data_IF_066281152781
#
_entry.id   IF_066281152781
#
_cell.length_a   1.000
_cell.length_b   1.000
_cell.length_c   1.000
_cell.angle_alpha   90.00
_cell.angle_beta   90.00
_cell.angle_gamma   90.00
#
_symmetry.space_group_name_H-M   'P 1'
#
loop_
_entity.id
_entity.type
_entity.pdbx_description
1 polymer ?
#
# COMPACT_ATOMS: atom_id res chain seq x y z
N UNK A 1 -31.21 21.44 9.51
CA UNK A 1 -29.84 21.83 9.72
C UNK A 1 -28.65 21.39 9.00
N UNK A 2 -28.18 22.13 8.90
CA UNK A 2 -26.94 22.43 7.55
C UNK A 2 -25.40 21.70 7.94
N UNK A 3 -25.37 21.82 9.28
CA UNK A 3 -24.44 21.98 9.83
C UNK A 3 -23.81 20.96 11.28
N UNK A 4 -22.37 20.66 11.70
CA UNK A 4 -22.12 19.93 12.47
C UNK A 4 -20.89 20.70 13.24
N UNK A 5 -20.65 20.46 14.43
CA UNK A 5 -19.77 20.74 15.04
C UNK A 5 -19.17 19.40 15.95
N UNK A 6 -17.99 19.78 15.57
CA UNK A 6 -16.84 18.36 15.73
C UNK A 6 -15.77 19.33 16.81
N UNK A 7 -15.46 18.62 17.96
CA UNK A 7 -14.41 19.60 18.94
C UNK A 7 -13.36 18.13 19.05
N UNK A 8 -12.46 18.55 19.78
CA UNK A 8 -11.04 17.64 20.17
C UNK A 8 -9.92 17.40 18.63
N UNK A 9 -9.91 18.11 18.05
CA UNK A 9 -9.09 17.86 16.65
C UNK A 9 -7.76 17.42 16.52
N UNK A 10 -7.81 16.10 16.24
CA UNK A 10 -6.42 15.17 16.02
C UNK A 10 -6.08 15.36 14.54
N UNK A 11 -5.08 14.70 13.63
CA UNK A 11 -4.47 14.79 12.60
C UNK A 11 -5.34 13.36 12.06
N UNK A 12 -5.56 13.23 12.45
CA UNK A 12 -6.49 11.70 11.66
C UNK A 12 -7.64 12.24 11.39
N UNK A 13 -8.76 12.97 12.38
CA UNK A 13 -9.77 13.94 12.11
C UNK A 13 -9.59 14.89 10.54
N UNK A 14 -8.04 15.05 10.46
CA UNK A 14 -8.28 16.37 9.76
C UNK A 14 -8.01 15.82 8.20
N UNK A 15 -7.22 14.81 7.91
CA UNK A 15 -7.17 13.85 7.29
C UNK A 15 -8.75 13.45 6.52
N UNK A 16 -9.27 12.84 7.52
CA UNK A 16 -10.72 12.02 7.22
C UNK A 16 -11.78 13.65 6.36
N UNK A 17 -11.51 14.68 7.53
CA UNK A 17 -12.30 15.70 7.08
C UNK A 17 -12.09 15.89 5.56
N UNK A 18 -10.92 16.33 5.00
CA UNK A 18 -10.49 16.97 3.73
C UNK A 18 -10.80 15.64 3.02
N UNK A 19 -10.57 14.17 3.09
CA UNK A 19 -10.92 12.90 2.29
C UNK A 19 -12.66 13.52 1.95
N UNK A 20 -13.52 13.00 2.96
CA UNK A 20 -15.11 13.04 2.71
C UNK A 20 -15.43 14.22 2.06
N UNK A 21 -15.12 15.53 2.13
CA UNK A 21 -15.41 16.85 1.40
C UNK A 21 -15.52 16.54 -0.29
N UNK A 22 -14.74 15.77 -0.70
CA UNK A 22 -14.88 15.34 -1.91
C UNK A 22 -16.09 14.77 -2.53
N UNK A 23 -16.44 13.89 -1.27
CA UNK A 23 -17.98 13.40 -2.15
C UNK A 23 -18.91 13.96 -2.22
N UNK A 24 -19.60 14.57 -3.10
CA UNK A 24 -20.77 15.61 -2.82
C UNK A 24 -22.11 14.99 -2.35
N UNK A 25 -22.03 13.83 -2.13
CA UNK A 25 -23.10 12.97 -1.34
C UNK A 25 -23.08 13.09 0.11
N UNK A 26 -22.00 13.10 0.47
CA UNK A 26 -21.51 13.84 2.11
C UNK A 26 -22.63 14.42 2.74
N UNK A 27 -23.29 14.33 3.28
CA UNK A 27 -23.72 15.69 4.47
C UNK A 27 -22.44 15.90 5.67
N UNK A 28 -23.20 17.48 6.06
CA UNK A 28 -22.11 17.82 6.90
C UNK A 28 -22.17 16.32 8.65
N UNK A 29 -23.85 16.02 8.46
CA UNK A 29 -23.82 14.78 9.79
C UNK A 29 -23.14 13.85 9.74
N UNK A 30 -23.11 13.83 8.28
CA UNK A 30 -22.46 12.06 8.19
C UNK A 30 -20.96 12.33 8.08
N UNK A 31 -20.02 13.13 7.78
CA UNK A 31 -18.93 13.20 7.74
C UNK A 31 -18.73 13.57 9.38
N UNK A 32 -19.24 14.58 9.75
CA UNK A 32 -19.34 14.48 11.64
C UNK A 32 -19.23 13.28 12.34
N UNK A 33 -19.86 12.26 11.96
CA UNK A 33 -19.88 10.73 12.78
C UNK A 33 -18.73 10.00 11.96
N UNK A 34 -18.44 10.15 11.07
CA UNK A 34 -16.85 9.48 10.92
C UNK A 34 -15.61 10.10 10.79
N UNK A 35 -15.53 11.39 11.45
CA UNK A 35 -14.71 12.38 12.19
C UNK A 35 -14.64 11.94 13.68
N UNK A 36 -15.28 11.41 14.00
CA UNK A 36 -15.63 11.05 15.56
C UNK A 36 -14.88 9.48 16.09
N UNK A 37 -15.15 8.64 14.84
CA UNK A 37 -14.61 7.64 14.63
C UNK A 37 -13.35 7.42 14.67
N UNK A 38 -12.69 8.07 13.61
CA UNK A 38 -11.32 8.03 12.91
C UNK A 38 -10.63 9.00 14.39
N UNK A 39 -10.93 9.83 15.08
CA UNK A 39 -10.45 10.65 15.93
C UNK A 39 -10.35 9.76 17.32
N UNK A 40 -11.51 8.95 17.51
CA UNK A 40 -11.28 7.72 18.37
C UNK A 40 -9.84 6.83 18.07
N UNK A 41 -9.47 6.04 17.27
CA UNK A 41 -8.84 5.20 16.53
C UNK A 41 -7.51 6.01 16.19
N UNK A 42 -7.34 7.34 16.31
CA UNK A 42 -6.19 8.13 16.28
C UNK A 42 -5.26 8.27 17.52
N UNK A 43 -5.99 7.81 18.78
CA UNK A 43 -5.40 8.28 20.04
C UNK A 43 -4.87 7.44 20.35
N UNK A 44 -3.30 7.10 20.59
CA UNK A 44 -2.76 6.12 21.21
C UNK A 44 -1.94 6.52 21.67
N UNK A 45 -1.09 5.75 22.92
CA UNK A 45 -0.24 6.06 24.26
C UNK A 45 0.93 4.89 24.18
N UNK A 46 2.20 5.58 23.85
CA UNK A 46 3.12 4.80 24.15
C UNK A 46 3.96 4.48 25.68
N UNK A 47 3.91 3.22 26.01
CA UNK A 47 3.89 2.50 25.95
C UNK A 47 2.49 1.56 25.60
N UNK A 48 2.26 0.52 25.08
CA UNK A 48 0.57 -0.39 24.41
C UNK A 48 0.33 -0.68 26.21
N UNK A 49 1.16 -0.96 26.54
CA UNK A 49 0.86 -1.49 28.46
C UNK A 49 0.19 -0.21 28.92
N UNK A 50 0.00 0.84 28.43
CA UNK A 50 -1.09 2.34 29.25
C UNK A 50 -2.15 2.32 28.06
N UNK A 51 -2.22 2.03 27.43
CA UNK A 51 -3.48 1.65 26.79
C UNK A 51 -4.92 1.05 27.23
N UNK A 52 -5.96 1.94 27.52
CA UNK A 52 -7.15 1.35 28.25
C UNK A 52 -7.38 0.07 27.36
N UNK A 53 -7.70 -0.51 28.31
CA UNK A 53 -8.06 -1.95 27.77
C UNK A 53 -9.45 -1.46 27.06
N UNK A 54 -10.19 -1.34 25.66
CA UNK A 54 -10.95 -1.36 25.39
C UNK A 54 -11.52 -2.80 24.99
N UNK A 55 -12.82 -2.93 25.73
CA UNK A 55 -13.56 -4.14 25.85
C UNK A 55 -13.96 -3.71 23.94
N UNK A 56 -13.01 -4.62 23.46
CA UNK A 56 -13.46 -4.60 21.93
C UNK A 56 -15.30 -4.99 21.73
N UNK A 57 -15.95 -4.55 21.32
CA UNK A 57 -17.02 -5.16 20.63
C UNK A 57 -16.49 -6.67 19.67
N UNK A 58 -16.88 -7.51 20.67
CA UNK A 58 -16.77 -8.83 19.55
C UNK A 58 -16.86 -8.50 18.57
N UNK A 59 -15.90 -7.62 17.28
CA UNK A 59 -15.90 -8.18 15.77
C UNK A 59 -15.88 -9.68 15.80
N UNK A 60 -17.36 -9.70 15.51
CA UNK A 60 -17.00 -11.47 14.91
C UNK A 60 -15.77 -11.65 13.75
N UNK A 61 -14.57 -12.29 14.33
CA UNK A 61 -13.85 -12.85 13.87
C UNK A 61 -14.38 -12.93 12.08
N UNK A 62 -14.34 -12.59 11.60
CA UNK A 62 -14.64 -12.60 10.29
C UNK A 62 -13.76 -13.31 9.87
N UNK A 63 -14.19 -14.64 9.73
CA UNK A 63 -12.88 -15.75 9.10
C UNK A 63 -13.19 -15.00 8.10
N UNK A 64 -11.48 -14.95 7.52
CA UNK A 64 -10.52 -14.37 6.42
C UNK A 64 -11.69 -15.33 5.47
N UNK A 65 -12.15 -14.55 4.64
CA UNK A 65 -13.20 -14.86 3.76
C UNK A 65 -12.64 -15.96 2.95
N UNK A 66 -12.61 -17.16 2.96
CA UNK A 66 -12.72 -18.47 2.25
C UNK A 66 -11.15 -18.40 1.84
N UNK A 67 -9.96 -19.05 2.87
CA UNK A 67 -8.63 -18.76 2.11
C UNK A 67 -9.13 -20.51 0.82
N UNK A 68 -8.50 -19.67 -0.54
CA UNK A 68 -8.87 -20.26 -1.45
C UNK A 68 -7.53 -21.48 -1.46
N UNK A 69 -8.55 -23.06 -1.42
CA UNK A 69 -7.15 -24.02 -1.65
C UNK A 69 -6.13 -24.05 -2.42
N UNK A 70 -4.94 -24.45 -2.08
CA UNK A 70 -3.66 -24.51 -2.84
C UNK A 70 -3.81 -25.29 -3.81
N UNK A 71 -3.72 -24.92 -4.94
CA UNK A 71 -3.99 -25.47 -6.12
C UNK A 71 -4.96 -25.25 -7.16
N UNK A 72 -5.31 -23.93 -6.61
CA UNK A 72 -6.81 -23.64 -7.44
C UNK A 72 -6.09 -22.58 -8.24
N UNK A 73 -6.52 -22.79 -9.68
CA UNK A 73 -6.03 -21.68 -10.53
C UNK A 73 -7.25 -20.38 -10.82
N UNK A 74 -7.16 -19.19 -10.18
CA UNK A 74 -7.74 -17.87 -10.50
C UNK A 74 -7.56 -17.41 -11.95
N UNK A 75 -8.69 -16.84 -13.07
CA UNK A 75 -7.63 -15.91 -14.23
C UNK A 75 -6.73 -17.00 -15.07
N UNK A 76 -5.72 -16.36 -15.42
CA UNK A 76 -4.49 -17.35 -16.37
C UNK A 76 -3.44 -17.94 -15.20
N UNK A 77 -3.62 -17.61 -14.30
CA UNK A 77 -2.90 -18.20 -12.76
C UNK A 77 -1.63 -17.72 -12.80
N UNK A 78 -1.54 -16.11 -13.12
CA UNK A 78 -0.33 -15.36 -13.21
C UNK A 78 -1.00 -14.21 -12.80
N UNK A 79 0.03 -13.64 -11.35
CA UNK A 79 -0.11 -11.98 -10.99
C UNK A 79 0.32 -11.37 -12.08
N UNK A 80 -0.49 -10.39 -12.59
CA UNK A 80 -0.23 -9.32 -13.34
C UNK A 80 0.38 -8.13 -12.62
N UNK A 81 1.98 -8.00 -12.89
CA UNK A 81 2.79 -6.62 -12.49
C UNK A 81 2.56 -5.90 -13.69
N UNK A 82 1.39 -4.40 -13.33
CA UNK A 82 0.76 -3.70 -14.55
C UNK A 82 2.63 -2.72 -13.68
N UNK A 83 2.80 -2.57 -13.04
CA UNK A 83 3.92 -1.26 -13.04
C UNK A 83 4.81 -1.65 -11.69
N UNK A 84 6.39 -1.60 -12.04
CA UNK A 84 6.75 -1.45 -10.73
C UNK A 84 7.64 0.15 -10.37
N UNK A 85 7.57 0.82 -9.00
CA UNK A 85 8.04 1.93 -8.83
C UNK A 85 9.26 2.17 -7.54
N UNK A 86 10.33 2.50 -7.93
CA UNK A 86 11.15 2.78 -6.70
C UNK A 86 10.97 4.26 -5.85
N UNK A 87 10.45 4.24 -4.85
CA UNK A 87 9.97 5.28 -4.03
C UNK A 87 10.29 5.36 -2.59
N UNK A 88 11.06 6.21 -2.20
CA UNK A 88 11.40 6.04 -0.86
C UNK A 88 10.21 5.99 -0.01
N UNK A 89 8.83 6.64 0.09
CA UNK A 89 8.13 6.90 0.56
C UNK A 89 6.98 5.94 0.34
N UNK A 90 7.28 5.17 -0.76
CA UNK A 90 6.68 3.85 -0.71
C UNK A 90 4.92 4.17 -1.09
N UNK A 91 4.10 4.11 -0.43
CA UNK A 91 2.41 4.74 -0.65
C UNK A 91 2.29 5.91 -0.04
N UNK A 92 1.96 6.64 -1.12
CA UNK A 92 1.78 8.33 -0.06
C UNK A 92 0.87 8.57 -1.43
N UNK A 93 0.60 9.98 -1.02
CA UNK A 93 -0.55 10.68 -1.77
C UNK A 93 -0.48 10.70 -3.35
N UNK A 94 0.58 11.07 -3.73
CA UNK A 94 0.55 10.95 -5.22
C UNK A 94 0.65 9.59 -5.89
N UNK A 95 1.06 8.71 -5.40
CA UNK A 95 0.71 7.10 -5.43
C UNK A 95 -0.54 6.65 -5.73
N UNK A 96 -1.05 7.21 -4.53
CA UNK A 96 -2.44 6.74 -4.26
C UNK A 96 -3.38 7.66 -4.91
N UNK A 97 -2.97 8.61 -5.42
CA UNK A 97 -4.15 9.61 -6.12
C UNK A 97 -3.78 8.93 -8.06
N UNK A 98 -2.72 9.58 -8.27
CA UNK A 98 -2.10 9.93 -9.51
C UNK A 98 -1.86 8.74 -10.56
N UNK A 99 -0.95 8.01 -9.77
CA UNK A 99 -0.84 6.07 -10.58
C UNK A 99 -1.36 5.50 -10.46
N UNK A 100 -2.40 5.96 -9.22
CA UNK A 100 -3.23 4.28 -8.93
C UNK A 100 -4.32 4.60 -10.22
N UNK A 101 -4.55 6.19 -10.33
CA UNK A 101 -5.63 6.32 -11.76
C UNK A 101 -5.34 5.97 -12.56
N UNK A 102 -3.33 6.18 -13.42
CA UNK A 102 -3.67 6.20 -14.38
C UNK A 102 -3.07 4.16 -14.81
N UNK A 103 -2.68 4.24 -13.53
CA UNK A 103 -2.21 2.38 -13.87
C UNK A 103 -3.51 1.51 -13.91
N UNK A 104 -4.59 2.08 -13.03
CA UNK A 104 -5.93 0.96 -12.59
C UNK A 104 -5.41 0.00 -12.46
N UNK A 105 -4.72 0.06 -11.19
CA UNK A 105 -4.40 -1.71 -10.26
C UNK A 105 -5.65 -2.00 -9.48
N UNK A 106 -5.53 -3.21 -9.01
CA UNK A 106 -6.91 -3.87 -8.10
C UNK A 106 -5.78 -3.91 -7.07
N UNK A 107 -4.61 -3.97 -6.84
CA UNK A 107 -4.13 -3.89 -5.72
C UNK A 107 -1.97 -3.04 -5.92
N UNK A 108 -2.26 -2.54 -4.54
CA UNK A 108 -0.63 -2.60 -4.86
C UNK A 108 -0.03 -3.23 -3.71
N UNK A 109 1.59 -3.51 -3.99
CA UNK A 109 2.07 -4.41 -2.88
C UNK A 109 3.42 -3.87 -2.62
N UNK A 110 3.72 -3.42 -0.95
CA UNK A 110 4.96 -2.88 -0.82
C UNK A 110 5.66 -4.25 -0.66
N UNK A 111 7.27 -4.41 -1.54
CA UNK A 111 8.22 -4.83 -1.01
C UNK A 111 9.31 -4.81 -0.55
N UNK A 112 9.27 -5.06 0.59
CA UNK A 112 10.38 -4.51 1.73
C UNK A 112 10.29 -5.56 2.88
N UNK A 113 11.31 -5.69 2.84
CA UNK A 113 11.34 -7.06 4.54
C UNK A 113 11.91 -5.87 5.46
N UNK A 114 11.82 -4.76 5.88
CA UNK A 114 12.40 -3.96 6.78
C UNK A 114 10.21 -3.16 7.05
N UNK A 115 10.08 -2.66 5.91
CA UNK A 115 8.57 -2.27 6.19
C UNK A 115 7.89 -3.84 6.98
N UNK A 116 8.30 -4.64 6.34
CA UNK A 116 6.93 -5.84 6.61
C UNK A 116 7.37 -6.46 8.33
N UNK A 117 8.54 -6.07 8.81
CA UNK A 117 9.17 -6.25 10.42
C UNK A 117 8.58 -5.43 11.09
N UNK A 118 7.98 -4.02 10.30
CA UNK A 118 7.40 -2.61 10.99
C UNK A 118 5.58 -2.83 11.28
N UNK A 119 5.33 -2.99 12.12
CA UNK A 119 3.94 -3.40 12.13
C UNK A 119 3.16 -2.14 12.26
N UNK A 120 3.67 -1.03 12.46
CA UNK A 120 2.96 0.76 12.62
C UNK A 120 3.28 0.72 10.89
N UNK A 121 4.51 1.05 10.56
CA UNK A 121 4.35 1.04 9.02
C UNK A 121 3.57 0.46 7.88
N UNK A 122 3.77 -0.78 8.52
CA UNK A 122 2.90 -1.64 7.79
C UNK A 122 1.13 -1.28 7.24
N UNK A 123 0.87 -0.98 8.62
CA UNK A 123 -0.69 -0.99 9.25
C UNK A 123 -1.05 0.73 8.51
N UNK A 124 -0.22 1.42 8.64
CA UNK A 124 -0.41 2.92 7.83
C UNK A 124 -0.33 2.86 6.31
N UNK A 125 0.61 1.95 5.57
CA UNK A 125 0.36 2.01 4.18
C UNK A 125 -0.47 1.13 3.96
N UNK A 126 -0.95 0.36 4.82
CA UNK A 126 -2.55 -0.43 4.24
C UNK A 126 -3.42 0.10 4.49
N UNK A 127 -3.81 1.11 5.11
CA UNK A 127 -4.70 1.95 5.37
C UNK A 127 -4.64 3.51 4.28
N UNK A 128 -3.40 3.42 3.72
CA UNK A 128 -3.44 4.94 2.45
C UNK A 128 -3.87 4.06 1.06
N UNK A 129 -3.93 3.11 0.90
CA UNK A 129 -4.75 2.75 -0.31
C UNK A 129 -5.95 3.46 -0.58
N UNK A 130 -6.11 3.68 -1.60
CA UNK A 130 -7.38 4.57 -2.19
C UNK A 130 -8.63 3.63 -2.05
N UNK A 131 -9.31 3.94 -2.56
CA UNK A 131 -11.00 3.35 -2.59
C UNK A 131 -11.01 2.47 -3.38
N UNK A 132 -11.34 1.24 -2.88
CA UNK A 132 -11.01 -0.25 -4.52
C UNK A 132 -9.99 -0.10 -4.90
N UNK A 133 -9.11 -0.57 -4.27
CA UNK A 133 -7.88 -0.92 -4.04
C UNK A 133 -7.51 -1.59 -3.27
N UNK A 134 -6.93 -2.53 -3.00
CA UNK A 134 -6.21 -2.84 -1.34
C UNK A 134 -4.12 -2.98 -1.61
N UNK A 135 -4.44 -2.81 -0.60
CA UNK A 135 -2.23 -2.51 -0.39
C UNK A 135 -2.16 -3.25 0.67
N UNK A 136 -1.39 -3.98 0.22
CA UNK A 136 -0.93 -4.99 1.40
C UNK A 136 0.90 -4.84 1.42
N UNK A 137 1.50 -4.88 2.47
CA UNK A 137 3.30 -5.33 2.69
C UNK A 137 3.69 -6.64 2.63
N UNK A 138 4.54 -6.83 1.71
CA UNK A 138 5.16 -8.21 1.93
C UNK A 138 6.86 -8.47 2.22
N UNK A 139 7.15 -9.21 2.74
CA UNK A 139 8.97 -9.35 2.52
C UNK A 139 9.42 -9.62 1.24
N UNK A 140 10.34 -9.57 0.53
CA UNK A 140 11.12 -9.72 -0.83
C UNK A 140 10.49 -11.07 -1.15
N UNK A 141 10.93 -12.30 -0.17
CA UNK A 141 10.88 -13.81 -0.23
C UNK A 141 9.45 -14.00 -0.62
N UNK A 142 8.42 -13.27 0.01
CA UNK A 142 7.30 -14.15 0.07
C UNK A 142 6.60 -13.08 -1.34
N UNK A 143 6.83 -11.90 -1.93
CA UNK A 143 6.28 -11.82 -3.39
C UNK A 143 7.31 -12.77 -4.65
N UNK A 144 8.57 -13.86 -3.93
CA UNK A 144 8.54 -14.84 -4.87
C UNK A 144 7.59 -15.33 -4.71
N UNK A 145 7.15 -15.66 -3.95
CA UNK A 145 6.48 -16.91 -4.08
C UNK A 145 5.22 -16.62 -4.52
N UNK A 146 4.38 -15.25 -4.16
CA UNK A 146 2.75 -15.01 -4.69
C UNK A 146 3.08 -14.77 -6.04
N UNK A 147 4.06 -14.48 -7.16
CA UNK A 147 4.87 -14.47 -8.36
C UNK A 147 4.12 -15.90 -8.79
N UNK A 148 4.73 -17.17 -8.13
CA UNK A 148 4.38 -18.15 -8.67
C UNK A 148 3.11 -19.18 -8.34
N UNK A 149 2.04 -17.94 -7.26
CA UNK A 149 0.83 -18.64 -6.99
C UNK A 149 -0.40 -18.47 -7.97
N UNK A 150 -0.64 -19.42 -8.02
CA UNK A 150 -2.17 -19.59 -9.61
C UNK A 150 -3.26 -18.70 -8.72
N UNK A 151 -3.23 -18.72 -7.55
CA UNK A 151 -4.51 -17.89 -6.67
C UNK A 151 -4.76 -16.06 -7.32
N UNK A 152 -3.49 -16.17 -7.51
CA UNK A 152 -3.33 -14.21 -7.81
C UNK A 152 -3.87 -13.94 -9.56
N UNK A 153 -4.28 -15.07 -10.25
CA UNK A 153 -4.87 -14.76 -11.59
C UNK A 153 -5.45 -13.46 -12.11
N UNK A 154 -6.08 -12.86 -10.84
CA UNK A 154 -6.87 -11.75 -11.34
C UNK A 154 -6.48 -10.73 -10.92
N UNK A 155 -5.15 -11.03 -10.29
CA UNK A 155 -4.58 -10.13 -9.67
C UNK A 155 -3.63 -8.84 -10.59
N UNK A 156 -4.03 -7.55 -10.95
CA UNK A 156 -3.92 -6.47 -11.95
C UNK A 156 -2.67 -5.60 -10.27
N UNK A 157 -1.67 -6.05 -10.35
CA UNK A 157 -0.75 -5.64 -9.50
C UNK A 157 0.47 -4.27 -9.68
N UNK A 158 0.47 -2.93 -8.94
CA UNK A 158 1.43 -2.20 -8.68
C UNK A 158 2.47 -2.65 -7.84
N UNK A 159 3.61 -2.98 -7.67
CA UNK A 159 4.65 -3.28 -7.22
C UNK A 159 5.40 -1.87 -6.37
N UNK A 160 5.55 -1.34 -5.29
CA UNK A 160 6.57 -0.28 -5.11
C UNK A 160 7.87 -1.00 -3.98
N UNK A 161 8.78 -0.56 -4.08
CA UNK A 161 10.13 -0.65 -3.73
C UNK A 161 10.59 0.12 -2.99
N UNK A 162 11.18 0.36 -2.01
CA UNK A 162 12.47 1.63 -1.22
C UNK A 162 13.16 1.55 -2.03
N UNK A 163 14.44 1.11 -2.40
CA UNK A 163 15.26 1.55 -2.93
C UNK A 163 15.60 -0.02 -4.61
N UNK A 164 16.46 0.32 -4.74
CA UNK A 164 17.07 -0.47 -6.19
C UNK A 164 17.64 -1.74 -5.64
N UNK A 165 18.20 -1.86 -5.02
CA UNK A 165 18.79 -3.07 -4.29
C UNK A 165 17.58 -4.24 -3.99
N UNK A 166 16.51 -4.01 -3.45
CA UNK A 166 15.66 -4.38 -2.63
C UNK A 166 14.25 -5.33 -4.00
N UNK A 167 14.37 -3.91 -5.11
CA UNK A 167 13.86 -4.49 -6.52
C UNK A 167 15.32 -5.71 -7.23
N UNK A 168 16.21 -5.50 -7.15
CA UNK A 168 17.10 -6.38 -7.64
C UNK A 168 17.31 -7.74 -7.09
N UNK A 169 17.16 -7.76 -5.82
CA UNK A 169 16.80 -8.83 -4.36
C UNK A 169 15.55 -9.85 -5.17
N UNK A 170 14.59 -8.95 -5.44
CA UNK A 170 13.46 -9.66 -6.04
C UNK A 170 13.64 -10.23 -6.97
N UNK A 171 14.22 -9.47 -8.34
CA UNK A 171 14.37 -10.19 -9.55
C UNK A 171 15.50 -11.38 -9.40
N UNK A 172 16.38 -11.49 -8.97
CA UNK A 172 16.98 -12.20 -8.59
C UNK A 172 16.07 -13.88 -8.20
N UNK A 173 14.91 -13.13 -7.11
CA UNK A 173 14.27 -14.35 -6.59
C UNK A 173 13.24 -14.90 -7.18
N UNK A 174 13.08 -14.20 -8.73
CA UNK A 174 11.95 -14.95 -9.81
C UNK A 174 11.10 -13.70 -9.96
N UNK A 175 10.73 -12.61 -9.51
CA UNK A 175 9.80 -11.72 -9.64
C UNK A 175 10.66 -11.01 -10.91
N UNK A 176 9.44 -11.13 -11.92
CA UNK A 176 9.87 -11.11 -13.07
C UNK A 176 9.07 -10.00 -13.69
N UNK A 177 9.52 -8.14 -13.58
CA UNK A 177 8.83 -7.25 -14.00
C UNK A 177 8.95 -7.16 -15.51
N UNK A 178 7.94 -7.64 -16.00
CA UNK A 178 7.90 -7.70 -17.48
C UNK A 178 7.18 -6.16 -18.05
N UNK A 179 7.61 -5.03 -17.64
CA UNK A 179 6.77 -3.87 -16.78
C UNK A 179 7.94 -2.81 -16.95
N UNK A 180 7.35 -1.44 -17.69
CA UNK A 180 8.59 -0.32 -17.35
C UNK A 180 8.34 -0.51 -15.38
N UNK A 181 9.85 -0.12 -15.10
CA UNK A 181 9.86 0.64 -14.22
C UNK A 181 10.29 1.87 -13.67
N UNK A 182 9.58 2.42 -13.05
CA UNK A 182 9.49 4.00 -12.37
C UNK A 182 10.67 4.56 -11.48
N UNK A 183 11.11 5.49 -11.04
CA UNK A 183 11.92 6.44 -10.50
C UNK A 183 10.97 7.45 -9.60
N UNK A 184 10.75 7.70 -8.54
CA UNK A 184 10.28 8.52 -7.90
C UNK A 184 10.66 10.08 -8.00
N UNK A 185 11.93 10.29 -8.27
CA UNK A 185 12.13 11.69 -8.39
C UNK A 185 13.75 11.46 -8.82
N UNK A 186 14.50 12.80 -9.19
CA UNK A 186 15.15 12.92 -9.94
C UNK A 186 16.57 12.53 -8.40
N UNK A 187 16.62 13.19 -7.34
CA UNK A 187 17.03 13.10 -6.21
C UNK A 187 17.05 11.58 -5.59
N UNK A 188 16.26 10.48 -5.76
CA UNK A 188 16.34 9.08 -5.80
C UNK A 188 17.20 8.52 -6.69
N UNK A 189 17.41 8.67 -8.25
CA UNK A 189 17.91 8.33 -9.30
C UNK A 189 18.94 8.76 -8.97
N UNK A 190 19.83 10.04 -8.69
CA UNK A 190 20.80 10.46 -8.28
C UNK A 190 21.44 9.91 -6.99
N UNK A 191 20.73 9.83 -6.04
CA UNK A 191 21.57 8.78 -4.67
C UNK A 191 22.05 7.53 -4.94
N UNK A 192 21.91 7.21 -5.88
CA UNK A 192 21.59 5.67 -6.55
C UNK A 192 22.89 5.47 -8.13
N UNK A 193 22.94 6.97 -7.98
CA UNK A 193 23.94 6.82 -10.02
C UNK A 193 22.72 6.81 -10.77
N UNK A 194 21.61 6.56 -10.64
CA UNK A 194 20.82 6.57 -12.02
C UNK A 194 20.28 7.14 -12.98
N UNK A 195 20.04 7.03 -13.82
CA UNK A 195 18.97 8.21 -14.84
C UNK A 195 17.91 8.37 -14.66
N UNK A 196 16.96 9.23 -14.05
CA UNK A 196 15.58 9.83 -14.13
C UNK A 196 14.53 9.08 -15.13
N UNK A 197 13.67 8.66 -15.10
CA UNK A 197 12.53 7.38 -15.59
C UNK A 197 12.01 6.24 -15.81
N UNK A 198 12.19 5.53 -16.99
CA UNK A 198 11.18 4.72 -17.10
C UNK A 198 12.71 3.67 -17.21
N UNK A 199 12.90 2.55 -16.54
CA UNK A 199 13.73 1.63 -16.74
C UNK A 199 13.81 0.22 -17.16
N UNK A 200 13.89 -0.30 -18.17
CA UNK A 200 14.20 -1.77 -18.42
C UNK A 200 14.91 -2.75 -16.85
N UNK A 201 14.56 -3.88 -16.66
CA UNK A 201 14.99 -4.69 -15.43
C UNK A 201 16.52 -5.04 -15.93
N UNK A 202 16.76 -5.17 -16.86
CA UNK A 202 18.16 -5.75 -17.56
C UNK A 202 18.97 -4.80 -17.19
N UNK A 203 18.77 -3.23 -17.57
CA UNK A 203 19.43 -1.99 -17.27
C UNK A 203 19.63 -1.55 -15.73
N UNK A 204 18.97 -1.66 -14.94
CA UNK A 204 18.66 -1.78 -13.51
C UNK A 204 19.80 -2.49 -12.85
N UNK A 205 20.11 -3.95 -13.67
CA UNK A 205 20.53 -5.04 -13.04
C UNK A 205 22.33 -4.29 -13.36
N UNK A 206 22.53 -4.12 -14.48
CA UNK A 206 23.75 -3.50 -14.82
C UNK A 206 24.23 -2.39 -14.13
N UNK A 207 23.19 -1.49 -13.91
CA UNK A 207 23.68 0.09 -12.68
C UNK A 207 23.57 -0.47 -11.31
N UNK A 208 23.01 -1.37 -11.13
CA UNK A 208 23.37 -1.94 -9.36
C UNK A 208 24.40 -2.83 -9.31
N UNK A 209 24.85 -3.67 -10.05
CA UNK A 209 26.03 -4.76 -9.86
C UNK A 209 26.96 -3.47 -9.59
N UNK A 210 27.88 -4.49 -8.43
CA UNK A 210 29.19 -4.22 -8.29
C UNK A 210 30.57 -3.98 -8.83
#
# INVERSE_FOLDING_TARGET
>A
DSWAIVTGVNLPMLIEAYSQRFDAKNTAHAIAKHLVTEAKAGVRVKPESLEPEEKKPAAAAAAPAGAIPPGTVIGDGHIKIAHVRIDTRLLHGQVATTWTKQINPNRIIVVSDGVAHDELRKTMIEQAAPPGVHANVVPIKKMAEVVKDTRFGDTKAMLLFENPQDLLKAIEAGVDPVVAISMASLSTAEAFGLDHGCRDPHELRGAIAP
#
